data_IF_245034189563
#
_entry.id   IF_245034189563
#
_cell.length_a   1.000
_cell.length_b   1.000
_cell.length_c   1.000
_cell.angle_alpha   90.00
_cell.angle_beta   90.00
_cell.angle_gamma   90.00
#
_symmetry.space_group_name_H-M   'P 1'
#
loop_
_entity.id
_entity.type
_entity.pdbx_description
1 polymer ?
#
# COMPACT_ATOMS: atom_id res chain seq x y z
N UNK A 1 -28.38 4.21 -2.07
CA UNK A 1 -28.24 2.93 -2.85
C UNK A 1 -26.91 2.65 -1.79
N UNK A 2 -27.16 1.84 -0.63
CA UNK A 2 -26.42 1.78 0.32
C UNK A 2 -24.63 0.40 -0.40
N UNK A 3 -23.80 0.94 0.07
CA UNK A 3 -22.57 -0.19 -0.61
C UNK A 3 -22.24 -1.14 1.06
N UNK A 4 -21.85 -2.09 0.82
CA UNK A 4 -20.76 -2.41 1.49
C UNK A 4 -19.26 -2.19 1.82
N UNK A 5 -18.71 -1.58 2.66
CA UNK A 5 -17.88 -0.85 2.47
C UNK A 5 -16.30 -1.79 2.31
N UNK A 6 -16.36 -3.19 2.61
CA UNK A 6 -15.67 -4.17 1.52
C UNK A 6 -15.16 -3.92 0.00
N UNK A 7 -16.01 -3.22 -0.65
CA UNK A 7 -15.70 -3.13 -2.09
C UNK A 7 -15.07 -2.38 -2.03
N UNK A 8 -13.99 -1.31 -1.34
CA UNK A 8 -12.92 -0.21 -1.46
C UNK A 8 -11.78 -1.51 -1.33
N UNK A 9 -11.81 -1.66 -0.56
CA UNK A 9 -10.72 -3.36 -0.41
C UNK A 9 -9.92 -3.55 -1.81
N UNK A 10 -10.77 -3.73 -2.88
CA UNK A 10 -10.51 -4.36 -3.98
C UNK A 10 -10.04 -3.60 -4.56
N UNK A 11 -9.38 -1.66 -4.72
CA UNK A 11 -9.00 -1.16 -5.37
C UNK A 11 -7.95 -0.68 -4.49
N UNK A 12 -8.02 -0.71 -3.75
CA UNK A 12 -6.57 -0.94 -2.46
C UNK A 12 -6.16 -1.91 -2.93
N UNK A 13 -6.62 -3.23 -2.91
CA UNK A 13 -5.83 -4.62 -3.40
C UNK A 13 -5.09 -4.02 -4.34
N UNK A 14 -5.71 -4.03 -5.81
CA UNK A 14 -4.99 -3.34 -6.98
C UNK A 14 -3.61 -2.54 -6.79
N UNK A 15 -4.12 -1.06 -5.99
CA UNK A 15 -3.23 -0.28 -5.42
C UNK A 15 -1.98 -0.97 -5.35
N UNK A 16 -2.31 -2.16 -3.92
CA UNK A 16 -0.83 -3.03 -3.15
C UNK A 16 -0.12 -3.81 -4.06
N UNK A 17 -0.90 -4.18 -5.34
CA UNK A 17 -0.23 -5.26 -6.20
C UNK A 17 0.49 -4.36 -7.13
N UNK A 18 -0.09 -3.60 -7.77
CA UNK A 18 1.07 -2.05 -8.69
C UNK A 18 2.15 -2.12 -7.83
N UNK A 19 2.30 -1.34 -6.34
CA UNK A 19 3.15 -1.10 -5.65
C UNK A 19 4.23 -2.33 -5.58
N UNK A 20 3.78 -3.54 -5.36
CA UNK A 20 4.49 -4.61 -4.88
C UNK A 20 5.02 -5.16 -6.10
N UNK A 21 4.64 -4.84 -7.51
CA UNK A 21 5.06 -5.38 -8.77
C UNK A 21 6.41 -4.32 -8.76
N UNK A 22 5.95 -2.88 -8.62
CA UNK A 22 7.37 -2.05 -8.65
C UNK A 22 8.05 -2.20 -7.94
N UNK A 23 7.67 -2.66 -6.59
CA UNK A 23 9.30 -2.39 -5.40
C UNK A 23 9.71 -3.78 -6.17
N UNK A 24 9.58 -5.27 -6.60
CA UNK A 24 10.10 -6.46 -6.76
C UNK A 24 10.77 -6.00 -8.28
N UNK A 25 10.39 -5.15 -8.84
CA UNK A 25 11.10 -4.93 -10.00
C UNK A 25 12.16 -3.62 -9.94
N UNK A 26 12.20 -2.85 -9.12
CA UNK A 26 13.05 -2.02 -8.51
C UNK A 26 14.37 -2.97 -7.74
N UNK A 27 13.84 -3.53 -6.82
CA UNK A 27 14.39 -4.44 -5.93
C UNK A 27 15.07 -5.44 -6.63
N UNK A 28 14.56 -6.43 -8.02
CA UNK A 28 15.88 -7.22 -8.52
C UNK A 28 16.66 -6.65 -9.73
N UNK A 29 16.60 -5.06 -10.05
CA UNK A 29 17.11 -4.39 -10.79
C UNK A 29 18.39 -4.25 -10.38
N UNK A 30 17.89 -3.53 -8.86
CA UNK A 30 19.32 -2.95 -8.05
C UNK A 30 20.07 -4.32 -7.46
N UNK A 31 19.53 -5.02 -7.34
CA UNK A 31 20.64 -6.35 -6.95
C UNK A 31 21.21 -7.15 -8.18
N UNK A 32 20.36 -7.08 -9.14
CA UNK A 32 21.27 -7.47 -10.60
C UNK A 32 22.16 -6.31 -11.07
N UNK A 33 22.05 -5.18 -11.10
CA UNK A 33 22.93 -4.26 -12.03
C UNK A 33 23.79 -3.22 -11.16
N UNK A 34 23.10 -3.09 -9.80
CA UNK A 34 23.76 -2.05 -8.68
C UNK A 34 24.68 -2.21 -7.63
N UNK A 35 24.82 -3.54 -7.27
CA UNK A 35 25.60 -4.29 -6.10
C UNK A 35 26.82 -4.11 -6.80
N UNK A 36 27.59 -3.04 -6.52
CA UNK A 36 28.52 -2.91 -7.00
C UNK A 36 29.66 -2.38 -5.61
N UNK A 37 29.13 -2.11 -4.30
CA UNK A 37 29.57 -1.76 -2.93
C UNK A 37 28.80 -1.87 -1.73
N UNK A 38 29.32 -2.26 -0.63
CA UNK A 38 28.39 -2.22 0.37
C UNK A 38 27.76 -1.20 0.72
N UNK A 39 27.57 0.09 0.30
CA UNK A 39 26.84 0.96 0.62
C UNK A 39 25.69 1.08 -0.30
N UNK A 40 25.49 0.43 -2.02
CA UNK A 40 24.73 0.51 -2.79
C UNK A 40 23.69 -1.23 -1.63
N UNK A 41 24.76 -1.78 -1.31
CA UNK A 41 23.96 -3.14 0.02
C UNK A 41 23.04 -2.46 1.16
N UNK A 42 23.39 -1.52 1.55
CA UNK A 42 22.99 -1.01 2.85
C UNK A 42 21.83 -0.39 2.04
N UNK A 43 22.07 0.50 1.00
CA UNK A 43 21.06 0.77 0.36
C UNK A 43 19.57 0.23 0.30
N UNK A 44 19.95 -0.73 -0.39
CA UNK A 44 19.07 -1.73 -1.14
C UNK A 44 18.62 -3.03 0.48
N UNK A 45 18.79 -2.47 1.73
CA UNK A 45 18.33 -3.15 2.79
C UNK A 45 17.22 -1.84 3.59
N UNK A 46 17.92 -0.77 3.30
CA UNK A 46 16.99 0.78 3.61
C UNK A 46 15.68 0.39 2.76
N UNK A 47 15.47 0.32 1.15
CA UNK A 47 14.46 0.53 0.99
C UNK A 47 13.21 -1.14 1.16
N UNK A 48 14.09 -1.77 1.37
CA UNK A 48 13.75 -2.94 1.41
C UNK A 48 12.77 -3.18 2.99
N UNK A 49 13.52 -2.64 3.77
CA UNK A 49 12.71 -2.04 5.26
C UNK A 49 12.00 -1.14 5.10
N UNK A 50 12.18 -0.41 4.41
CA UNK A 50 10.89 0.62 4.48
C UNK A 50 9.76 0.40 3.98
N UNK A 51 9.98 -0.29 2.51
CA UNK A 51 8.88 -1.01 2.24
C UNK A 51 7.78 -2.43 3.19
N UNK A 52 8.46 -2.93 3.54
CA UNK A 52 7.99 -3.79 4.60
C UNK A 52 7.44 -2.72 6.02
N UNK A 53 7.63 -1.95 6.42
CA UNK A 53 7.59 -1.03 6.83
C UNK A 53 6.35 -0.02 6.94
N UNK A 54 6.05 0.16 6.06
CA UNK A 54 4.68 0.84 5.23
C UNK A 54 3.63 -0.41 4.93
N UNK A 55 4.49 -1.76 4.57
CA UNK A 55 2.81 -2.86 4.42
C UNK A 55 2.50 -3.34 6.18
N UNK A 56 3.67 -2.89 6.95
CA UNK A 56 2.87 -3.42 8.08
C UNK A 56 2.33 -2.63 9.03
N UNK A 57 2.55 -0.87 8.87
CA UNK A 57 1.57 -0.02 9.12
C UNK A 57 0.21 0.11 8.30
N UNK A 58 0.19 -0.60 7.64
CA UNK A 58 -1.02 -0.33 6.40
C UNK A 58 -1.88 -1.46 7.07
N UNK A 59 -1.15 -2.91 7.46
CA UNK A 59 -2.06 -4.24 7.72
C UNK A 59 -2.46 -3.53 9.25
N UNK A 60 -2.14 -2.93 10.58
CA UNK A 60 -2.07 -2.49 11.26
C UNK A 60 -3.38 -1.45 11.20
N UNK A 61 -3.41 -0.13 10.29
CA UNK A 61 -4.56 0.69 10.00
C UNK A 61 -6.11 0.31 9.63
N UNK A 62 -5.67 -1.12 8.90
CA UNK A 62 -6.68 -1.68 7.91
C UNK A 62 -7.97 -3.01 9.21
N UNK A 63 -6.83 -3.37 9.52
CA UNK A 63 -7.63 -4.42 10.91
C UNK A 63 -8.04 -3.92 12.10
N UNK A 64 -7.65 -2.38 12.02
CA UNK A 64 -8.70 -1.76 13.47
C UNK A 64 -10.21 -1.19 12.80
N UNK A 65 -10.35 -1.40 11.13
CA UNK A 65 -11.67 -0.78 10.33
C UNK A 65 -12.62 -1.81 10.27
N UNK A 66 -13.80 -1.10 10.41
CA UNK A 66 -14.75 -2.41 10.80
C UNK A 66 -15.66 -2.42 9.22
N UNK A 67 -14.74 -3.42 8.77
CA UNK A 67 -15.28 -3.62 6.94
C UNK A 67 -16.95 -4.03 7.18
N UNK A 68 -17.59 -4.73 8.05
CA UNK A 68 -19.00 -5.02 7.66
C UNK A 68 -20.16 -4.19 7.75
N UNK A 69 -19.44 -2.81 7.99
CA UNK A 69 -20.31 -1.74 7.76
C UNK A 69 -20.60 -1.27 5.91
N UNK A 70 -21.89 -0.52 6.43
CA UNK A 70 -22.43 -0.22 4.81
C UNK A 70 -22.42 0.88 4.71
N UNK A 71 -21.74 1.91 3.52
CA UNK A 71 -21.88 3.46 3.28
C UNK A 71 -23.07 3.96 2.56
N UNK A 72 -23.62 5.01 2.10
CA UNK A 72 -24.17 5.71 1.41
C UNK A 72 -23.63 6.32 0.45
N UNK A 73 -23.63 5.81 -1.08
CA UNK A 73 -23.36 6.46 -2.41
C UNK A 73 -22.96 8.58 -1.91
N UNK A 74 -24.02 8.62 -1.17
CA UNK A 74 -23.81 10.26 -0.95
C UNK A 74 -22.78 10.23 0.04
N UNK A 75 -22.52 9.70 1.12
CA UNK A 75 -21.78 9.82 2.46
C UNK A 75 -20.50 9.70 2.07
N UNK A 76 -19.94 8.71 0.58
CA UNK A 76 -18.79 8.62 0.08
C UNK A 76 -18.24 10.11 -0.73
N UNK A 77 -18.77 10.41 -0.78
CA UNK A 77 -18.58 12.26 -1.65
C UNK A 77 -18.96 13.05 -0.70
N UNK A 78 -19.05 13.25 0.70
CA UNK A 78 -19.54 14.38 1.15
C UNK A 78 -18.94 14.63 2.52
N UNK A 79 -17.97 13.28 2.40
CA UNK A 79 -16.69 13.22 3.69
C UNK A 79 -15.51 14.29 3.01
N UNK A 80 -15.44 14.93 2.28
CA UNK A 80 -14.44 16.35 2.21
C UNK A 80 -15.19 17.69 3.02
N UNK A 81 -14.61 17.94 4.24
CA UNK A 81 -14.57 19.08 5.32
C UNK A 81 -13.90 20.00 4.68
N UNK A 82 -14.10 20.60 4.04
CA UNK A 82 -13.42 21.91 3.30
C UNK A 82 -13.51 22.34 1.81
N UNK A 83 -14.05 21.51 0.99
CA UNK A 83 -14.43 21.97 -0.39
C UNK A 83 -15.95 21.66 -0.98
#
# INVERSE_FOLDING_TARGET
MTIPIWYLLIFYGLFLLIAGIFFLFNFFHIVKFGLNEIKTGLVLLMYAGSFTAVVIINIEIISQFDWTQTITIRELFTTIPGL
#
